data_IF_773250319198
#
_entry.id   IF_773250319198
#
_cell.length_a   1.000
_cell.length_b   1.000
_cell.length_c   1.000
_cell.angle_alpha   90.00
_cell.angle_beta   90.00
_cell.angle_gamma   90.00
#
_symmetry.space_group_name_H-M   'P 1'
#
loop_
_entity.id
_entity.type
_entity.pdbx_description
1 polymer ?
#
# COMPACT_ATOMS: atom_id res chain seq x y z
N UNK A 1 -51.57 18.48 -16.13
CA UNK A 1 -50.92 16.83 -15.57
C UNK A 1 -49.52 16.63 -15.81
N UNK A 2 -48.94 17.22 -14.62
CA UNK A 2 -47.12 17.43 -14.67
C UNK A 2 -46.82 15.70 -14.21
N UNK A 3 -46.17 15.10 -15.41
CA UNK A 3 -44.86 13.81 -14.55
C UNK A 3 -43.70 14.39 -14.77
N UNK A 4 -43.46 14.80 -13.55
CA UNK A 4 -41.75 14.71 -12.74
C UNK A 4 -40.96 13.84 -13.34
N UNK A 5 -40.48 13.69 -14.23
CA UNK A 5 -39.39 12.62 -14.03
C UNK A 5 -38.10 13.20 -13.45
N UNK A 6 -37.71 12.43 -12.59
CA UNK A 6 -36.60 12.25 -11.14
C UNK A 6 -35.64 12.15 -11.98
N UNK A 7 -34.79 13.33 -11.49
CA UNK A 7 -33.53 13.75 -12.18
C UNK A 7 -32.42 12.49 -11.20
N UNK A 8 -33.03 12.22 -10.21
CA UNK A 8 -32.22 11.17 -9.28
C UNK A 8 -31.88 9.67 -9.37
N UNK A 9 -32.93 9.10 -10.49
CA UNK A 9 -32.66 7.85 -11.24
C UNK A 9 -31.25 7.73 -11.82
N UNK A 10 -30.67 8.81 -12.32
CA UNK A 10 -29.35 8.79 -13.77
C UNK A 10 -28.00 8.66 -12.50
N UNK A 11 -28.28 8.83 -11.39
CA UNK A 11 -26.76 9.07 -10.88
C UNK A 11 -26.48 8.09 -9.85
N UNK A 12 -27.12 6.63 -10.12
CA UNK A 12 -26.94 5.41 -9.77
C UNK A 12 -26.93 4.34 -10.86
N UNK A 13 -25.96 4.80 -12.07
CA UNK A 13 -25.43 3.97 -13.19
C UNK A 13 -24.16 3.18 -12.51
N UNK A 14 -24.36 2.29 -11.92
CA UNK A 14 -23.29 1.33 -11.43
C UNK A 14 -22.51 0.55 -12.82
N UNK A 15 -21.38 1.40 -13.22
CA UNK A 15 -20.64 1.38 -14.42
C UNK A 15 -20.05 0.02 -13.93
N UNK A 16 -20.60 -1.51 -14.43
CA UNK A 16 -19.70 -2.65 -15.12
C UNK A 16 -19.04 -2.01 -15.90
N UNK A 17 -17.68 -2.11 -15.53
CA UNK A 17 -16.69 -2.18 -16.31
C UNK A 17 -16.54 -3.69 -17.70
N UNK A 18 -16.48 -3.47 -19.03
CA UNK A 18 -16.57 -4.31 -19.51
C UNK A 18 -15.48 -5.34 -19.23
N UNK A 19 -15.67 -6.82 -19.25
CA UNK A 19 -14.81 -7.95 -19.44
C UNK A 19 -13.62 -8.04 -20.12
N UNK A 20 -12.74 -7.50 -19.69
CA UNK A 20 -11.65 -7.90 -20.75
C UNK A 20 -11.45 -9.04 -21.45
N UNK A 21 -11.10 -8.80 -22.23
CA UNK A 21 -11.43 -10.27 -23.85
C UNK A 21 -10.18 -11.22 -23.19
N UNK A 22 -9.59 -11.97 -23.28
CA UNK A 22 -9.11 -13.03 -22.58
C UNK A 22 -7.79 -12.68 -22.97
N UNK A 23 -7.84 -12.31 -24.02
CA UNK A 23 -5.96 -12.31 -24.61
C UNK A 23 -5.15 -10.17 -23.62
N UNK A 24 -6.61 -9.91 -23.23
CA UNK A 24 -6.04 -8.50 -22.89
C UNK A 24 -6.41 -8.90 -21.27
N UNK A 25 -6.45 -10.16 -20.62
CA UNK A 25 -6.72 -10.45 -19.35
C UNK A 25 -5.50 -10.91 -18.81
N UNK A 26 -4.67 -11.76 -19.91
CA UNK A 26 -3.26 -12.35 -19.91
C UNK A 26 -2.41 -11.43 -20.33
N UNK A 27 -2.52 -10.26 -20.93
CA UNK A 27 -1.40 -9.54 -21.13
C UNK A 27 -1.17 -8.38 -19.73
N UNK A 28 -2.39 -8.54 -19.42
CA UNK A 28 -2.89 -7.73 -18.12
C UNK A 28 -1.82 -8.36 -16.91
N UNK A 29 -1.91 -9.74 -17.04
CA UNK A 29 -1.79 -11.08 -15.78
C UNK A 29 -0.19 -10.63 -16.30
N UNK A 30 0.50 -10.94 -17.03
CA UNK A 30 1.84 -10.77 -17.72
C UNK A 30 2.78 -9.44 -17.38
N UNK A 31 1.84 -8.04 -17.51
CA UNK A 31 2.35 -6.94 -16.93
C UNK A 31 2.57 -7.02 -15.13
N UNK A 32 1.53 -7.50 -14.86
CA UNK A 32 1.66 -7.86 -13.26
C UNK A 32 2.54 -8.35 -12.68
N UNK A 33 2.82 -9.90 -13.50
CA UNK A 33 4.18 -10.55 -13.65
C UNK A 33 5.82 -10.16 -13.57
N UNK A 34 5.40 -8.60 -14.52
CA UNK A 34 6.86 -8.23 -14.61
C UNK A 34 7.32 -7.49 -13.42
N UNK A 35 8.18 -7.95 -12.70
CA UNK A 35 8.70 -7.73 -11.46
C UNK A 35 10.33 -6.60 -11.80
N UNK A 36 10.37 -6.30 -12.93
CA UNK A 36 11.19 -5.36 -12.88
C UNK A 36 11.51 -3.89 -12.17
N UNK A 37 12.92 -3.63 -11.99
CA UNK A 37 12.67 -2.38 -11.03
C UNK A 37 12.73 -2.81 -9.62
N UNK A 38 11.98 -4.12 -9.10
CA UNK A 38 12.45 -4.49 -7.25
C UNK A 38 13.33 -4.18 -7.24
N UNK A 39 13.76 -3.96 -6.57
CA UNK A 39 15.52 -4.04 -5.60
C UNK A 39 15.33 -5.25 -4.28
N UNK A 40 15.53 -6.83 -4.69
CA UNK A 40 15.43 -8.24 -3.69
C UNK A 40 15.82 -7.57 -2.70
N UNK A 41 17.01 -6.75 -2.78
CA UNK A 41 17.78 -6.30 -0.93
C UNK A 41 16.78 -5.45 -0.31
N UNK A 42 16.16 -4.39 -0.43
CA UNK A 42 15.28 -4.14 0.18
C UNK A 42 13.67 -4.77 0.22
N UNK A 43 13.68 -5.77 -0.10
CA UNK A 43 12.19 -6.63 -0.15
C UNK A 43 12.63 -7.41 0.79
N UNK A 44 13.32 -8.13 0.72
CA UNK A 44 14.63 -9.30 1.67
C UNK A 44 14.82 -8.22 3.28
N UNK A 45 14.74 -7.03 3.01
CA UNK A 45 15.45 -6.63 4.37
C UNK A 45 14.31 -5.57 4.98
N UNK A 46 13.08 -5.88 4.20
CA UNK A 46 11.88 -5.24 4.64
C UNK A 46 10.94 -6.45 5.44
N UNK A 47 11.45 -7.46 5.17
CA UNK A 47 10.56 -8.81 5.26
C UNK A 47 10.99 -9.09 6.78
N UNK A 48 12.61 -9.24 6.91
CA UNK A 48 13.53 -9.55 8.24
C UNK A 48 12.57 -8.57 9.18
N UNK A 49 12.72 -7.24 8.68
CA UNK A 49 12.11 -6.21 9.97
C UNK A 49 10.81 -6.22 10.48
N UNK A 50 9.79 -6.81 9.36
CA UNK A 50 8.67 -7.44 9.66
C UNK A 50 8.27 -8.72 10.64
N UNK A 51 9.32 -9.50 10.56
CA UNK A 51 9.52 -10.81 11.20
C UNK A 51 10.21 -10.60 12.40
N UNK A 52 11.10 -9.53 12.84
CA UNK A 52 11.58 -9.05 13.94
C UNK A 52 10.30 -8.54 14.92
N UNK A 53 9.74 -7.45 14.47
CA UNK A 53 8.48 -6.97 14.76
C UNK A 53 7.58 -8.48 15.34
N UNK A 54 7.10 -8.82 14.58
CA UNK A 54 6.05 -9.81 14.67
C UNK A 54 6.28 -10.95 15.82
N UNK A 55 7.69 -11.04 16.18
CA UNK A 55 8.47 -11.82 16.69
C UNK A 55 9.02 -11.28 18.36
N UNK A 56 8.99 -9.44 18.26
CA UNK A 56 9.01 -8.60 19.34
C UNK A 56 7.12 -8.91 20.11
N UNK A 57 6.46 -8.22 18.82
CA UNK A 57 5.00 -8.62 19.71
C UNK A 57 4.73 -10.06 20.76
N UNK A 58 5.20 -11.16 20.20
CA UNK A 58 5.10 -12.55 20.55
C UNK A 58 5.20 -12.68 21.59
N UNK A 59 6.60 -11.76 22.05
CA UNK A 59 7.56 -12.01 23.31
C UNK A 59 6.67 -11.00 24.12
N UNK A 60 6.03 -9.83 23.54
CA UNK A 60 5.42 -9.22 24.36
C UNK A 60 3.90 -9.70 24.83
N UNK A 61 3.70 -10.60 24.36
CA UNK A 61 2.32 -11.41 24.52
C UNK A 61 2.25 -11.88 25.45
N UNK A 62 3.60 -12.99 25.92
CA UNK A 62 3.84 -13.56 26.52
C UNK A 62 4.39 -13.02 27.90
N UNK A 63 4.86 -11.65 28.16
CA UNK A 63 4.79 -10.81 28.77
C UNK A 63 3.78 -10.18 29.62
N UNK A 64 2.99 -9.63 28.70
CA UNK A 64 1.22 -9.19 28.97
C UNK A 64 0.30 -10.62 29.54
N UNK A 65 0.94 -12.11 29.44
CA UNK A 65 0.42 -12.67 30.24
C UNK A 65 0.81 -13.11 31.51
N UNK A 66 1.57 -12.97 32.02
CA UNK A 66 2.69 -12.92 33.16
C UNK A 66 2.05 -11.91 33.91
N UNK A 67 1.58 -10.48 33.35
CA UNK A 67 1.34 -9.24 34.08
C UNK A 67 0.34 -9.44 34.34
N UNK A 68 -0.82 -9.93 33.73
CA UNK A 68 -2.06 -10.43 33.70
C UNK A 68 -2.27 -11.60 34.86
N UNK A 69 -1.70 -12.56 35.20
CA UNK A 69 -1.56 -13.36 36.32
C UNK A 69 -0.78 -13.08 37.40
N UNK A 70 -0.05 -12.22 37.53
CA UNK A 70 0.42 -11.38 38.76
C UNK A 70 -0.53 -10.51 39.24
N UNK A 71 -1.16 -9.95 38.28
CA UNK A 71 -2.03 -8.84 38.98
C UNK A 71 -3.39 -9.52 38.82
N UNK A 72 -4.48 -10.33 39.96
CA UNK A 72 -5.59 -10.51 39.47
C UNK A 72 -6.55 -9.55 39.99
N UNK A 73 -7.66 -9.45 39.48
CA UNK A 73 -9.04 -8.45 39.88
C UNK A 73 -9.62 -8.38 40.42
N UNK A 74 -9.79 -8.59 41.89
CA UNK A 74 -10.20 -9.33 43.38
C UNK A 74 -11.03 -7.74 43.55
N UNK A 75 -12.23 -7.26 43.04
CA UNK A 75 -12.97 -6.53 43.66
C UNK A 75 -14.40 -7.06 43.91
N UNK A 76 -15.18 -6.71 44.78
CA UNK A 76 -16.51 -7.06 45.66
C UNK A 76 -17.42 -6.73 44.31
N UNK A 77 -17.08 -5.75 43.23
CA UNK A 77 -18.66 -5.77 42.66
C UNK A 77 -18.22 -6.35 41.26
N UNK A 78 -19.24 -7.71 41.17
CA UNK A 78 -19.04 -8.52 40.04
C UNK A 78 -18.94 -7.77 38.91
N UNK A 79 -19.94 -6.61 38.62
CA UNK A 79 -19.75 -6.38 37.49
C UNK A 79 -18.56 -6.17 37.23
N UNK A 80 -17.28 -5.44 37.54
CA UNK A 80 -16.15 -4.84 37.09
C UNK A 80 -15.15 -6.19 37.16
N UNK A 81 -15.64 -7.18 37.85
CA UNK A 81 -14.60 -8.75 37.90
C UNK A 81 -15.01 -8.74 36.25
N UNK A 82 -16.15 -9.29 35.64
CA UNK A 82 -16.73 -9.53 34.35
C UNK A 82 -15.80 -9.10 33.30
N UNK A 83 -16.20 -7.68 33.36
CA UNK A 83 -15.55 -6.40 32.38
C UNK A 83 -13.78 -6.45 32.58
N UNK A 84 -13.19 -6.61 33.22
CA UNK A 84 -11.75 -6.85 34.00
C UNK A 84 -10.73 -8.07 32.99
N UNK A 85 -12.41 -9.37 32.96
CA UNK A 85 -11.95 -10.72 32.35
C UNK A 85 -12.01 -10.68 31.22
N UNK A 86 -13.33 -9.59 30.71
CA UNK A 86 -13.36 -9.74 29.04
C UNK A 86 -11.81 -8.81 28.27
N UNK A 87 -11.97 -7.54 29.03
CA UNK A 87 -10.34 -6.64 28.82
C UNK A 87 -9.42 -7.27 28.63
N UNK A 88 -9.26 -8.55 29.60
CA UNK A 88 -7.45 -9.18 29.53
C UNK A 88 -7.90 -10.06 28.06
N UNK A 89 -8.70 -10.81 27.83
CA UNK A 89 -9.10 -11.88 27.22
C UNK A 89 -8.85 -10.91 25.54
N UNK A 90 -9.61 -9.53 25.53
CA UNK A 90 -9.94 -8.65 24.39
C UNK A 90 -8.04 -7.89 24.19
N UNK A 91 -7.53 -7.59 24.82
CA UNK A 91 -6.17 -7.49 24.78
C UNK A 91 -5.39 -8.51 24.48
N UNK A 92 -5.48 -9.40 24.67
CA UNK A 92 -4.72 -10.27 24.41
C UNK A 92 -5.02 -11.06 22.44
N UNK A 93 -6.23 -10.74 22.53
CA UNK A 93 -6.64 -11.17 21.41
C UNK A 93 -5.90 -10.32 20.36
N UNK A 94 -6.24 -9.25 20.19
CA UNK A 94 -5.49 -8.31 19.83
C UNK A 94 -3.71 -8.03 19.40
N UNK A 95 -3.26 -8.00 20.55
CA UNK A 95 -1.89 -7.96 20.79
C UNK A 95 -1.11 -9.75 20.11
N UNK A 96 -2.17 -11.13 20.20
CA UNK A 96 -1.57 -11.92 19.41
C UNK A 96 -2.03 -11.83 17.70
N UNK A 97 -3.25 -11.25 17.78
CA UNK A 97 -3.33 -11.30 15.91
C UNK A 97 -2.70 -10.01 15.16
N UNK A 98 -1.97 -9.06 15.90
CA UNK A 98 -1.62 -7.82 15.65
C UNK A 98 0.63 -8.67 14.99
N UNK A 99 0.80 -9.67 16.14
CA UNK A 99 1.65 -10.28 16.21
C UNK A 99 1.52 -11.66 14.68
N UNK A 100 0.76 -12.14 14.68
CA UNK A 100 0.41 -12.94 13.35
C UNK A 100 0.53 -12.31 12.37
N UNK A 101 -0.74 -10.98 11.79
CA UNK A 101 -0.57 -10.08 10.76
C UNK A 101 0.40 -9.76 10.21
N UNK A 102 1.71 -9.35 11.26
CA UNK A 102 2.79 -8.98 11.12
C UNK A 102 3.84 -10.38 10.42
N UNK A 103 3.71 -11.48 11.03
CA UNK A 103 4.52 -12.74 10.96
C UNK A 103 3.89 -13.41 9.52
N UNK A 104 2.49 -12.81 8.89
CA UNK A 104 1.95 -13.60 7.75
C UNK A 104 2.78 -12.61 6.53
N UNK A 105 2.75 -11.39 7.15
CA UNK A 105 2.84 -9.93 6.15
C UNK A 105 4.43 -10.39 5.54
N UNK A 106 5.46 -10.59 6.88
CA UNK A 106 6.76 -10.54 6.72
C UNK A 106 7.36 -11.62 5.68
N UNK A 107 6.55 -13.17 6.47
CA UNK A 107 6.51 -13.80 4.72
C UNK A 107 6.08 -13.68 3.56
N UNK A 108 5.30 -13.25 3.29
CA UNK A 108 5.02 -12.79 2.07
C UNK A 108 5.51 -11.88 1.57
N UNK A 109 6.38 -10.88 2.02
CA UNK A 109 7.14 -10.20 1.21
C UNK A 109 8.09 -11.12 1.12
N UNK A 110 8.57 -11.95 2.07
CA UNK A 110 10.12 -12.46 2.10
C UNK A 110 9.57 -13.53 0.81
N UNK A 111 9.10 -14.63 0.61
CA UNK A 111 8.31 -15.13 -0.49
C UNK A 111 8.68 -14.46 -1.72
N UNK A 112 7.97 -13.32 -2.12
CA UNK A 112 7.85 -12.38 -3.23
C UNK A 112 9.67 -11.65 -2.75
N UNK A 113 10.22 -11.98 -2.27
CA UNK A 113 11.55 -11.32 -2.72
C UNK A 113 12.69 -12.51 -2.89
N UNK A 114 12.31 -13.42 -2.53
CA UNK A 114 12.88 -14.86 -2.98
C UNK A 114 12.79 -14.75 -4.56
N UNK A 115 11.71 -15.06 -5.33
CA UNK A 115 11.03 -15.34 -6.51
C UNK A 115 12.08 -13.39 -7.39
N UNK A 116 11.75 -12.41 -6.41
CA UNK A 116 12.70 -11.89 -7.25
C UNK A 116 14.19 -11.55 -7.26
N UNK A 117 14.56 -12.41 -5.78
CA UNK A 117 16.17 -12.46 -6.41
C UNK A 117 16.89 -14.10 -7.19
N UNK A 118 16.01 -14.79 -7.32
CA UNK A 118 15.84 -15.93 -8.31
C UNK A 118 16.06 -15.13 -9.66
N UNK A 119 15.03 -14.39 -9.84
CA UNK A 119 14.87 -13.73 -11.31
C UNK A 119 15.92 -12.82 -11.60
N UNK A 120 16.44 -12.21 -11.02
CA UNK A 120 17.69 -11.65 -10.79
C UNK A 120 18.97 -12.17 -11.28
N UNK A 121 19.44 -13.24 -10.50
CA UNK A 121 19.93 -14.67 -10.30
C UNK A 121 19.96 -14.86 -11.92
N UNK A 122 18.60 -15.34 -12.90
CA UNK A 122 19.00 -15.45 -13.71
C UNK A 122 19.18 -14.82 -15.05
N UNK A 123 19.61 -13.57 -14.93
CA UNK A 123 19.96 -12.86 -15.76
C UNK A 123 18.71 -11.75 -16.50
N UNK A 124 17.36 -12.26 -16.39
CA UNK A 124 15.74 -11.88 -16.83
C UNK A 124 15.45 -10.82 -16.56
N UNK A 125 15.63 -10.69 -14.96
CA UNK A 125 15.40 -8.87 -14.49
C UNK A 125 16.85 -8.28 -14.91
N UNK A 126 16.25 -7.10 -14.73
CA UNK A 126 17.50 -5.88 -14.59
C UNK A 126 17.18 -4.85 -13.13
N UNK A 127 17.93 -5.45 -12.15
CA UNK A 127 17.88 -4.81 -10.73
C UNK A 127 18.11 -3.11 -10.59
N UNK A 128 18.83 -2.67 -12.11
CA UNK A 128 18.39 -0.97 -12.12
C UNK A 128 16.38 -1.07 -11.85
N UNK A 129 16.80 0.14 -11.08
CA UNK A 129 15.33 0.31 -10.65
C UNK A 129 14.95 0.76 -12.28
N UNK A 130 14.19 1.08 -13.40
CA UNK A 130 13.61 1.55 -14.54
C UNK A 130 12.95 2.63 -13.79
N UNK A 131 13.31 3.72 -13.77
CA UNK A 131 13.07 4.96 -12.95
C UNK A 131 12.40 5.49 -14.41
N UNK A 132 10.45 4.54 -14.46
CA UNK A 132 9.89 5.41 -15.64
C UNK A 132 9.81 7.10 -15.26
N UNK A 133 10.81 7.61 -15.73
CA UNK A 133 10.51 8.86 -16.23
C UNK A 133 9.10 8.84 -17.12
N UNK A 134 8.24 8.77 -16.76
CA UNK A 134 7.20 9.07 -18.22
C UNK A 134 7.40 11.01 -17.78
N UNK A 135 8.44 11.35 -18.09
CA UNK A 135 8.44 12.73 -18.48
C UNK A 135 7.17 12.35 -19.43
N UNK A 136 6.27 13.64 -19.18
CA UNK A 136 5.07 13.79 -20.06
C UNK A 136 3.88 13.95 -19.02
N UNK A 137 3.44 13.51 -17.72
CA UNK A 137 2.86 14.30 -16.83
C UNK A 137 4.03 14.85 -15.69
N UNK A 138 4.73 16.25 -15.09
CA UNK A 138 5.31 16.35 -13.94
C UNK A 138 3.98 16.07 -12.77
N UNK A 139 4.01 15.25 -11.88
CA UNK A 139 3.60 15.19 -10.68
C UNK A 139 3.38 16.83 -10.65
N UNK A 140 2.84 17.92 -11.07
CA UNK A 140 2.31 19.06 -10.48
C UNK A 140 2.00 18.49 -8.65
N UNK A 141 3.49 18.82 -7.97
CA UNK A 141 3.63 18.85 -7.06
C UNK A 141 3.24 20.14 -6.53
N UNK A 142 1.57 20.19 -5.81
CA UNK A 142 1.15 21.28 -6.27
C UNK A 142 2.34 22.43 -5.27
N UNK A 143 2.76 23.32 -5.57
CA UNK A 143 3.22 24.54 -5.39
C UNK A 143 2.44 25.49 -4.48
N UNK A 144 1.61 24.36 -3.12
CA UNK A 144 0.65 25.31 -2.33
C UNK A 144 0.92 26.72 -2.09
N UNK A 145 2.11 26.61 -1.51
CA UNK A 145 2.69 27.95 -1.54
C UNK A 145 2.87 29.00 -2.40
N UNK A 146 3.33 28.49 -3.94
CA UNK A 146 3.02 29.56 -5.12
C UNK A 146 1.78 29.93 -5.52
N UNK A 147 0.60 28.76 -4.94
CA UNK A 147 -1.12 29.59 -5.58
C UNK A 147 -1.47 30.00 -4.40
N UNK A 148 -0.68 30.12 -2.99
CA UNK A 148 -1.21 30.97 -2.02
C UNK A 148 -0.49 32.78 -2.22
N UNK A 149 0.90 32.53 -2.84
CA UNK A 149 1.76 33.71 -2.87
C UNK A 149 1.42 34.38 -4.32
N UNK A 150 0.43 34.09 -5.01
CA UNK A 150 0.19 34.78 -6.28
C UNK A 150 1.53 34.75 -7.11
N UNK A 151 2.37 34.49 -7.05
CA UNK A 151 3.84 34.40 -7.97
C UNK A 151 4.22 33.48 -9.25
N UNK A 152 3.05 33.09 -9.29
CA UNK A 152 3.30 32.33 -11.19
C UNK A 152 4.14 33.17 -12.10
N UNK A 153 5.42 32.79 -12.22
CA UNK A 153 6.59 32.78 -13.27
C UNK A 153 6.28 32.55 -14.62
N UNK A 154 5.36 33.18 -14.98
CA UNK A 154 5.31 32.53 -16.71
C UNK A 154 6.60 33.07 -16.99
N UNK A 155 7.12 32.50 -17.54
CA UNK A 155 8.47 32.07 -18.05
C UNK A 155 8.07 32.05 -19.73
N UNK A 156 8.16 33.30 -20.41
CA UNK A 156 8.06 33.64 -21.70
C UNK A 156 9.06 32.57 -22.54
N UNK A 157 9.19 32.06 -23.75
CA UNK A 157 10.09 31.54 -24.46
C UNK A 157 10.09 32.15 -25.85
N UNK A 158 10.82 33.32 -25.79
CA UNK A 158 11.20 33.79 -27.68
C UNK A 158 11.79 32.68 -27.96
N UNK A 159 12.19 33.23 -29.03
CA UNK A 159 13.35 32.45 -30.23
C UNK A 159 13.64 31.57 -31.01
N UNK A 160 13.05 31.18 -32.25
CA UNK A 160 13.92 30.37 -33.14
C UNK A 160 13.45 29.93 -34.28
N UNK A 161 13.33 30.76 -35.11
CA UNK A 161 13.02 30.29 -36.60
C UNK A 161 13.87 29.44 -37.46
N UNK A 162 14.28 28.50 -38.00
CA UNK A 162 13.94 28.90 -39.81
C UNK A 162 13.84 27.74 -40.10
N UNK A 163 13.47 27.55 -41.84
CA UNK A 163 13.74 28.46 -42.78
C UNK A 163 12.66 27.82 -44.54
N UNK A 164 12.37 28.51 -44.88
CA UNK A 164 11.16 28.32 -46.18
C UNK A 164 11.86 26.89 -47.08
N UNK A 165 11.13 25.80 -47.30
CA UNK A 165 11.48 24.97 -48.29
C UNK A 165 10.84 25.34 -50.09
N UNK A 166 11.35 26.46 -50.72
CA UNK A 166 11.21 26.19 -51.95
C UNK A 166 12.79 27.19 -52.80
N UNK A 167 13.29 26.69 -52.20
CA UNK A 167 14.73 25.96 -53.00
C UNK A 167 15.00 24.33 -52.64
#
# INVERSE_FOLDING_TARGET
KYAAKSALGKKFQFRYAPEKTDAERLAALEEARNLNGINPLICIGGSIFAAAVSAGLWIATGYLAEMFASHPVTTDFYTVQRIAGVFRNAVMGIVSLASGFFGVTGLGIFLLGLRVAQGVLTGELDPTPIVNINKDNDPQILNIWGFMTGSNKRRSKDGGKPKNPFL
#
